data_IF_272308303017
#
_entry.id   IF_272308303017
#
_cell.length_a   1.000
_cell.length_b   1.000
_cell.length_c   1.000
_cell.angle_alpha   90.00
_cell.angle_beta   90.00
_cell.angle_gamma   90.00
#
_symmetry.space_group_name_H-M   'P 1'
#
loop_
_entity.id
_entity.type
_entity.pdbx_description
1 polymer ?
#
# COMPACT_ATOMS: atom_id res chain seq x y z
N UNK A 1 14.48 14.50 3.88
CA UNK A 1 13.94 15.86 4.44
C UNK A 1 13.48 14.96 5.64
N UNK A 2 12.97 15.69 6.84
CA UNK A 2 12.03 15.23 7.87
C UNK A 2 10.77 15.05 7.05
N UNK A 3 10.30 15.83 6.27
CA UNK A 3 8.33 15.49 5.74
C UNK A 3 8.51 13.78 5.39
N UNK A 4 9.73 12.87 5.02
CA UNK A 4 9.62 11.40 5.05
C UNK A 4 8.64 10.83 6.35
N UNK A 5 9.03 11.55 7.72
CA UNK A 5 8.40 10.49 9.06
C UNK A 5 7.86 11.54 9.42
N UNK A 6 7.56 12.73 9.66
CA UNK A 6 6.97 14.00 10.02
C UNK A 6 5.76 14.54 9.42
N UNK A 7 4.91 14.33 9.42
CA UNK A 7 3.96 14.84 8.07
C UNK A 7 3.63 15.80 8.79
N UNK A 8 3.96 16.72 9.68
CA UNK A 8 3.82 18.38 9.62
C UNK A 8 4.86 19.24 9.00
N UNK A 9 5.70 18.49 8.99
CA UNK A 9 7.28 19.20 8.10
C UNK A 9 6.64 18.77 6.37
N UNK A 10 5.92 17.62 6.47
CA UNK A 10 5.70 17.20 5.01
C UNK A 10 4.71 18.14 4.22
N UNK A 11 3.70 18.87 5.24
CA UNK A 11 2.75 19.28 4.90
C UNK A 11 3.36 20.80 4.34
N UNK A 12 4.31 21.14 5.03
CA UNK A 12 5.28 22.57 4.65
C UNK A 12 5.96 22.21 3.57
N UNK A 13 6.65 21.26 3.25
CA UNK A 13 7.80 21.26 2.39
C UNK A 13 6.63 21.14 0.93
N UNK A 14 5.30 19.95 0.81
CA UNK A 14 4.29 20.67 -0.15
C UNK A 14 3.78 21.72 -0.04
N UNK A 15 3.77 22.97 0.74
CA UNK A 15 3.65 23.86 0.46
C UNK A 15 4.48 25.09 -0.42
N UNK A 16 5.57 24.36 -0.20
CA UNK A 16 6.59 25.14 -0.59
C UNK A 16 6.84 24.59 -2.02
N UNK A 17 6.61 23.33 -2.68
CA UNK A 17 6.34 22.92 -3.86
C UNK A 17 5.37 23.49 -4.18
N UNK A 18 4.33 23.80 -4.00
CA UNK A 18 3.06 24.38 -4.40
C UNK A 18 2.17 23.14 -5.24
N UNK A 19 2.26 21.91 -4.24
CA UNK A 19 1.62 20.66 -3.96
C UNK A 19 0.07 20.66 -3.09
N UNK A 20 -1.10 20.17 -4.11
CA UNK A 20 -2.97 20.35 -3.47
C UNK A 20 -2.44 18.77 -2.81
N UNK A 21 -2.10 17.70 -3.17
CA UNK A 21 -2.27 16.47 -2.62
C UNK A 21 -1.34 15.56 -3.03
N UNK A 22 -1.09 14.51 -2.34
CA UNK A 22 0.24 13.38 -2.72
C UNK A 22 -0.50 11.84 -2.98
N UNK A 23 0.10 11.47 -3.38
CA UNK A 23 -0.13 9.90 -3.16
C UNK A 23 1.05 9.19 -2.30
N UNK A 24 0.80 8.77 -1.05
CA UNK A 24 2.25 8.05 -0.24
C UNK A 24 2.76 6.86 -0.85
N UNK A 25 3.42 6.40 -1.58
CA UNK A 25 4.30 5.09 -1.29
C UNK A 25 5.14 4.57 -0.43
N UNK A 26 5.69 3.52 -0.21
CA UNK A 26 6.72 3.37 1.14
C UNK A 26 8.19 3.28 -0.59
N UNK A 27 8.84 3.51 0.38
CA UNK A 27 10.64 3.52 0.30
C UNK A 27 11.28 2.18 0.81
N UNK A 28 11.79 2.38 1.99
CA UNK A 28 12.21 1.19 2.93
C UNK A 28 11.39 -0.31 2.71
N UNK A 29 10.10 0.04 2.44
CA UNK A 29 9.29 -1.41 2.51
C UNK A 29 9.07 -1.70 1.23
N UNK A 30 9.16 -1.71 0.14
CA UNK A 30 9.52 -1.78 -1.06
C UNK A 30 10.37 -3.24 -1.24
N UNK A 31 11.06 -3.68 -0.60
CA UNK A 31 12.18 -4.76 -0.74
C UNK A 31 11.39 -5.61 0.05
N UNK A 32 10.65 -5.33 0.98
CA UNK A 32 9.79 -6.46 2.10
C UNK A 32 9.08 -7.41 0.69
N UNK A 33 8.80 -6.92 -0.35
CA UNK A 33 7.28 -7.55 -1.29
C UNK A 33 8.15 -8.90 -1.79
N UNK A 34 10.04 -8.79 -1.73
CA UNK A 34 10.50 -9.80 -2.20
C UNK A 34 10.34 -11.02 -1.10
N UNK A 35 10.14 -10.67 -0.11
CA UNK A 35 9.72 -12.10 1.26
C UNK A 35 8.78 -13.12 0.55
N UNK A 36 9.34 -13.71 1.04
CA UNK A 36 9.03 -15.11 0.38
C UNK A 36 8.01 -15.74 1.46
N UNK A 37 8.55 -15.43 2.99
CA UNK A 37 7.44 -15.76 3.90
C UNK A 37 6.19 -14.68 4.41
N UNK A 38 5.09 -15.44 3.69
CA UNK A 38 3.76 -14.69 3.11
C UNK A 38 3.25 -14.15 4.87
N UNK A 39 3.59 -15.04 6.38
CA UNK A 39 3.25 -14.67 7.33
C UNK A 39 3.54 -13.30 7.65
N UNK A 40 5.11 -13.39 7.39
CA UNK A 40 6.40 -12.45 7.73
C UNK A 40 5.85 -11.07 7.37
N UNK A 41 5.51 -11.10 5.89
CA UNK A 41 5.26 -10.34 5.02
C UNK A 41 4.18 -9.49 5.35
N UNK A 42 2.94 -10.10 5.53
CA UNK A 42 1.12 -9.44 6.41
C UNK A 42 1.69 -8.80 7.26
N UNK A 43 2.55 -9.41 8.18
CA UNK A 43 3.01 -8.82 9.55
C UNK A 43 3.53 -7.32 9.42
N UNK A 44 4.80 -7.25 8.60
CA UNK A 44 5.26 -6.06 8.27
C UNK A 44 4.32 -4.75 7.30
N UNK A 45 3.76 -5.69 6.97
CA UNK A 45 2.41 -4.62 5.50
C UNK A 45 1.69 -4.17 6.61
N UNK A 46 1.19 -4.99 7.69
CA UNK A 46 0.04 -4.29 9.01
C UNK A 46 0.64 -3.35 9.54
N UNK A 47 1.52 -3.59 10.14
CA UNK A 47 2.41 -2.39 10.66
C UNK A 47 2.66 -1.05 10.08
N UNK A 48 3.57 -1.62 8.73
CA UNK A 48 3.25 -0.23 7.56
C UNK A 48 2.08 0.57 7.89
N UNK A 49 0.96 -0.36 7.08
CA UNK A 49 -0.18 -0.06 7.01
C UNK A 49 -0.72 1.18 8.11
N UNK A 50 -0.51 0.43 9.73
CA UNK A 50 -0.81 1.64 10.57
C UNK A 50 -0.13 2.60 10.74
N UNK A 51 0.90 2.47 10.62
CA UNK A 51 2.11 3.90 10.65
C UNK A 51 1.48 4.86 9.53
N UNK A 52 1.19 4.61 8.48
CA UNK A 52 0.51 5.20 7.04
C UNK A 52 -0.55 5.73 7.45
N UNK A 53 -1.52 5.35 8.10
CA UNK A 53 -2.54 5.84 8.63
C UNK A 53 -2.61 6.87 9.81
N UNK A 54 -1.59 6.79 10.73
CA UNK A 54 -1.61 7.71 11.69
C UNK A 54 -1.03 8.80 11.00
N UNK A 55 0.20 8.61 9.98
CA UNK A 55 0.63 9.59 9.10
C UNK A 55 -0.30 10.23 8.59
N UNK A 56 -1.14 10.17 7.59
CA UNK A 56 -1.92 10.94 6.68
C UNK A 56 -3.21 11.25 7.73
N UNK A 57 -2.88 10.99 8.80
CA UNK A 57 -4.29 11.55 9.41
C UNK A 57 -4.16 13.51 9.91
N UNK A 58 -3.34 13.45 9.71
CA UNK A 58 -2.60 14.77 9.68
C UNK A 58 -3.71 15.69 8.37
N UNK A 59 -3.78 15.47 7.60
CA UNK A 59 -4.34 15.89 6.30
C UNK A 59 -4.60 15.08 5.00
N UNK A 60 -5.97 14.27 5.44
CA UNK A 60 -6.21 13.07 5.01
C UNK A 60 -6.80 13.26 3.49
N UNK A 61 -6.81 14.92 3.06
CA UNK A 61 -7.13 15.53 1.58
C UNK A 61 -5.90 15.67 1.07
N UNK A 62 -5.14 15.59 1.63
CA UNK A 62 -3.72 16.05 0.86
C UNK A 62 -2.81 14.84 0.83
N UNK A 63 -2.48 14.27 2.07
CA UNK A 63 -1.41 12.91 1.97
C UNK A 63 -2.58 11.69 2.28
N UNK A 64 -2.37 11.18 0.41
CA UNK A 64 -3.44 9.80 0.19
C UNK A 64 -2.15 8.55 0.48
N UNK A 65 -2.35 8.23 1.15
CA UNK A 65 -2.01 6.88 1.50
C UNK A 65 -2.68 5.33 0.86
N UNK A 66 -1.55 4.72 0.34
CA UNK A 66 -1.75 3.69 -0.44
C UNK A 66 -1.18 2.24 0.81
N UNK A 67 -1.96 1.42 0.84
CA UNK A 67 -1.86 0.48 1.51
C UNK A 67 -1.20 -0.70 1.56
N UNK A 68 -0.37 -1.09 1.60
CA UNK A 68 0.91 -2.29 1.25
C UNK A 68 -0.10 -3.74 1.65
N UNK A 69 -0.47 -4.51 -0.09
CA UNK A 69 -1.49 -6.08 0.80
C UNK A 69 -0.56 -6.88 -0.04
N UNK A 70 -0.14 -7.54 1.00
CA UNK A 70 0.20 -8.99 0.62
C UNK A 70 -0.54 -9.98 -0.12
N UNK A 71 -0.19 -10.51 -1.30
CA UNK A 71 -0.94 -11.25 -2.33
C UNK A 71 -0.54 -13.01 -2.15
N UNK A 72 0.25 -13.56 -1.39
CA UNK A 72 0.38 -14.61 -1.14
C UNK A 72 -1.19 -15.36 -0.70
N UNK A 73 -1.52 -14.97 0.24
CA UNK A 73 -2.95 -15.65 0.51
C UNK A 73 -4.36 -14.49 0.50
N UNK A 74 -5.42 -14.67 -0.63
CA UNK A 74 -6.13 -13.82 -1.30
C UNK A 74 -7.03 -13.42 -0.24
N UNK A 75 -7.59 -14.55 0.54
CA UNK A 75 -8.83 -14.01 2.10
C UNK A 75 -8.18 -13.26 2.66
N UNK A 76 -6.61 -13.40 2.77
CA UNK A 76 -5.76 -12.33 4.02
C UNK A 76 -6.10 -10.60 3.16
N UNK A 77 -5.10 -10.70 1.91
CA UNK A 77 -5.51 -9.59 1.01
C UNK A 77 -6.44 -8.73 0.92
N UNK A 78 -7.30 -9.45 0.72
CA UNK A 78 -8.89 -8.80 0.76
C UNK A 78 -9.13 -8.01 2.21
N UNK A 79 -8.87 -8.96 2.85
CA UNK A 79 -9.54 -8.41 4.62
C UNK A 79 -8.59 -7.72 5.01
N UNK A 80 -7.27 -7.54 4.60
CA UNK A 80 -6.51 -6.15 5.18
C UNK A 80 -6.78 -5.25 4.12
N UNK A 81 -7.39 -5.06 3.12
CA UNK A 81 -7.77 -4.56 2.05
C UNK A 81 -9.03 -3.80 2.48
N UNK A 82 -10.08 -4.46 3.14
CA UNK A 82 -10.94 -3.51 4.13
C UNK A 82 -11.22 -3.05 4.79
N UNK A 83 -9.71 -3.92 5.91
CA UNK A 83 -9.50 -2.64 7.26
C UNK A 83 -8.92 -1.62 6.51
N UNK A 84 -8.24 -1.40 5.79
CA UNK A 84 -7.18 -0.39 4.99
C UNK A 84 -8.26 0.65 4.86
N UNK A 85 -9.23 0.04 3.98
CA UNK A 85 -9.89 1.04 3.45
C UNK A 85 -11.09 2.03 4.63
N UNK A 86 -11.67 0.74 5.37
CA UNK A 86 -12.33 1.16 6.48
C UNK A 86 -11.79 2.68 7.52
N UNK A 87 -10.15 2.12 7.31
CA UNK A 87 -9.39 3.29 8.25
C UNK A 87 -8.93 4.46 7.30
N UNK A 88 -9.75 4.26 6.00
CA UNK A 88 -9.33 5.62 5.19
C UNK A 88 -8.17 6.14 3.84
N UNK A 89 -7.47 4.88 3.94
CA UNK A 89 -6.63 4.37 3.34
C UNK A 89 -6.81 4.30 1.60
N UNK A 90 -6.87 5.14 0.51
CA UNK A 90 -7.51 5.12 -0.79
C UNK A 90 -7.25 4.08 -1.71
N UNK A 91 -6.42 3.27 -1.15
CA UNK A 91 -5.33 2.31 -2.85
C UNK A 91 -4.94 1.22 -2.19
N UNK A 92 -4.59 0.14 -3.22
CA UNK A 92 -3.47 -0.95 -2.48
C UNK A 92 -2.52 -1.00 -3.29
N UNK A 93 -1.45 -0.97 -2.75
CA UNK A 93 0.10 -1.43 -3.29
C UNK A 93 0.46 -3.17 -3.21
N UNK A 94 0.52 -3.69 -4.49
CA UNK A 94 0.61 -4.88 -4.48
C UNK A 94 2.38 -5.20 -5.06
N UNK A 95 2.57 -6.26 -5.28
CA UNK A 95 3.90 -6.53 -6.01
C UNK A 95 3.82 -5.85 -7.56
N UNK A 96 4.82 -5.73 -8.18
CA UNK A 96 4.74 -5.42 -9.62
C UNK A 96 5.38 -6.70 -10.58
N UNK A 97 6.52 -7.64 -9.71
CA UNK A 97 6.82 -8.45 -10.31
C UNK A 97 6.27 -10.07 -9.71
N UNK A 98 5.39 -10.87 -9.96
CA UNK A 98 4.25 -12.03 -8.65
C UNK A 98 5.72 -12.73 -8.58
N UNK A 99 5.29 -13.51 -7.80
CA UNK A 99 5.96 -15.09 -7.56
C UNK A 99 5.73 -15.71 -8.45
N UNK A 100 6.81 -16.63 -9.33
CA UNK A 100 6.25 -17.73 -10.76
C UNK A 100 4.95 -18.20 -10.87
N UNK A 101 4.60 -19.07 -9.47
CA UNK A 101 3.63 -19.64 -9.22
C UNK A 101 1.97 -19.11 -9.12
N UNK A 102 2.73 -17.42 -8.95
CA UNK A 102 1.02 -16.70 -8.73
C UNK A 102 1.49 -15.78 -10.06
N UNK A 103 1.52 -15.96 -11.23
CA UNK A 103 1.04 -14.73 -12.11
C UNK A 103 -0.04 -14.10 -12.05
N UNK A 104 0.09 -12.60 -12.03
CA UNK A 104 -1.26 -11.72 -12.00
C UNK A 104 -1.96 -12.45 -12.95
N UNK A 105 -2.23 -12.67 -14.06
CA UNK A 105 -3.43 -13.66 -14.60
C UNK A 105 -4.10 -14.82 -14.35
N UNK A 106 -3.78 -15.16 -13.07
CA UNK A 106 -4.09 -16.47 -12.51
C UNK A 106 -5.24 -16.08 -12.12
N UNK A 107 -6.10 -16.88 -12.24
CA UNK A 107 -7.31 -16.64 -11.16
C UNK A 107 -7.62 -16.57 -9.91
N UNK A 108 -6.06 -17.00 -9.06
CA UNK A 108 -5.82 -16.50 -7.94
C UNK A 108 -5.98 -15.12 -7.08
N UNK A 109 -6.15 -14.20 -7.99
CA UNK A 109 -6.49 -12.51 -7.59
C UNK A 109 -7.78 -12.24 -7.97
N UNK A 110 -8.35 -13.30 -8.87
CA UNK A 110 -10.35 -12.56 -8.69
C UNK A 110 -10.86 -11.81 -7.86
N UNK A 111 -10.64 -12.65 -6.60
CA UNK A 111 -11.15 -12.62 -5.59
C UNK A 111 -10.63 -10.79 -4.79
N UNK A 112 -9.46 -10.25 -5.12
CA UNK A 112 -8.90 -9.50 -4.89
C UNK A 112 -9.35 -8.05 -5.50
N UNK A 113 -9.44 -8.45 -7.07
CA UNK A 113 -9.69 -7.80 -8.32
C UNK A 113 -11.25 -7.00 -7.79
N UNK A 114 -12.11 -8.38 -7.52
CA UNK A 114 -13.51 -8.02 -7.69
C UNK A 114 -13.38 -6.71 -6.16
N UNK A 115 -13.14 -7.51 -4.79
CA UNK A 115 -12.91 -6.24 -4.19
C UNK A 115 -12.22 -4.91 -3.86
N UNK A 116 -11.29 -4.62 -4.78
CA UNK A 116 -10.76 -3.89 -5.17
C UNK A 116 -11.70 -2.57 -5.35
N UNK A 117 -12.20 -3.44 -6.62
CA UNK A 117 -13.06 -2.67 -7.43
C UNK A 117 -14.76 -2.34 -6.57
N UNK A 118 -15.32 -2.93 -5.76
CA UNK A 118 -16.14 -2.32 -5.16
C UNK A 118 -16.27 -1.92 -3.85
N UNK A 119 -14.66 -1.99 -3.23
CA UNK A 119 -14.16 -0.98 -2.24
C UNK A 119 -13.88 0.76 -2.61
N UNK A 120 -13.53 0.87 -4.06
CA UNK A 120 -12.94 2.00 -4.95
C UNK A 120 -11.28 2.13 -4.71
N UNK A 121 -10.61 0.69 -4.71
CA UNK A 121 -9.55 1.20 -4.29
C UNK A 121 -8.76 0.43 -5.49
N UNK A 122 -8.02 1.42 -6.12
CA UNK A 122 -7.21 1.81 -7.15
C UNK A 122 -6.46 0.65 -6.31
N UNK A 123 -5.91 -0.19 -7.70
CA UNK A 123 -4.52 -0.89 -7.50
C UNK A 123 -3.36 -0.32 -8.29
N UNK A 124 -2.04 -0.65 -7.18
CA UNK A 124 -1.03 0.17 -8.31
C UNK A 124 -0.10 -1.11 -7.99
N UNK A 125 0.72 -1.08 -9.10
CA UNK A 125 1.96 -1.86 -9.28
C UNK A 125 2.88 -0.97 -9.37
N UNK A 126 4.32 -0.72 -8.38
CA UNK A 126 5.29 0.23 -8.34
C UNK A 126 6.44 -0.69 -8.65
N UNK A 127 7.29 0.09 -9.59
CA UNK A 127 8.88 -0.68 -9.71
C UNK A 127 9.40 -1.09 -8.48
N UNK A 128 9.95 -2.03 -8.35
CA UNK A 128 11.17 -2.56 -7.35
C UNK A 128 10.19 -3.05 -6.35
N UNK A 129 9.23 -3.80 -6.98
CA UNK A 129 8.48 -4.47 -5.64
C UNK A 129 8.12 -5.82 -6.32
N UNK A 130 8.07 -7.20 -5.54
CA UNK A 130 8.42 -8.83 -6.09
C UNK A 130 9.36 -9.10 -6.46
N UNK A 131 9.70 -10.46 -7.10
CA UNK A 131 10.49 -11.35 -7.55
C UNK A 131 11.41 -10.56 -8.79
N UNK A 132 12.80 -11.13 -8.33
CA UNK A 132 13.89 -10.90 -9.64
C UNK A 132 13.77 -11.80 -10.43
#
# INVERSE_FOLDING_TARGET
>A
RPGGHDPHARIKEMEVDGLSAEVLYPTLMLGLFALQDARLQEACFRVYNDWLFEYCSLARHRLIGIAAISVYDIDHAVTELERCRKQGLKGALIWQAPHPDLPLHSPHYDKLWAAAQDLAMPVSMHILTGHS
#
